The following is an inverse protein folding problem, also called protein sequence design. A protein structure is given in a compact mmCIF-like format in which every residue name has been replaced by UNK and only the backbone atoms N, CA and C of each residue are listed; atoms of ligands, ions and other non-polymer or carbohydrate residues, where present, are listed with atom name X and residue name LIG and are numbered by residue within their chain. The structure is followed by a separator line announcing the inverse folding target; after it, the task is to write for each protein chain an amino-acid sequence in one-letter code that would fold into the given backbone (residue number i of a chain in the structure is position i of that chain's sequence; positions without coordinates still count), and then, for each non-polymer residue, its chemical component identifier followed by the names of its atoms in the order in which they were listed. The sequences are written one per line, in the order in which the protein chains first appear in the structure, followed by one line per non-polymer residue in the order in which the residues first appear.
data_IF_310007382367
#
_entry.id   IF_310007382367
#
_cell.length_a   1.000
_cell.length_b   1.000
_cell.length_c   1.000
_cell.angle_alpha   90.00
_cell.angle_beta   90.00
_cell.angle_gamma   90.00
#
_symmetry.space_group_name_H-M   'P 1'
#
loop_
_entity.id
_entity.type
_entity.pdbx_description
1 polymer ?
#
# COMPACT_ATOMS: atom_id res chain seq x y z
N UNK A 1 -45.51 29.79 17.05
CA UNK A 1 -45.65 28.26 16.44
C UNK A 1 -45.26 27.58 15.34
N UNK A 2 -45.23 28.22 14.02
CA UNK A 2 -44.75 27.43 12.97
C UNK A 2 -43.03 27.87 13.10
N UNK A 3 -42.52 28.81 13.18
CA UNK A 3 -41.07 28.82 13.49
C UNK A 3 -40.14 27.65 14.14
N UNK A 4 -40.94 27.84 15.33
CA UNK A 4 -40.37 26.72 16.35
C UNK A 4 -40.05 25.05 15.52
N UNK A 5 -41.41 24.46 15.07
CA UNK A 5 -41.72 23.56 14.30
C UNK A 5 -40.55 23.31 13.09
N UNK A 6 -40.33 24.19 12.36
CA UNK A 6 -39.43 24.36 11.16
C UNK A 6 -37.75 24.23 11.52
N UNK A 7 -37.26 24.82 12.68
CA UNK A 7 -36.06 24.94 13.44
C UNK A 7 -35.93 23.57 13.80
N UNK A 8 -36.85 23.09 14.38
CA UNK A 8 -36.91 21.57 15.25
C UNK A 8 -36.38 20.47 13.78
N UNK A 9 -37.51 20.66 12.82
CA UNK A 9 -37.78 19.55 11.68
C UNK A 9 -35.84 20.32 11.09
N UNK A 10 -35.29 21.44 11.07
CA UNK A 10 -33.88 21.50 11.17
C UNK A 10 -32.74 20.74 11.81
N UNK A 11 -32.96 20.94 12.64
CA UNK A 11 -32.08 20.68 13.74
C UNK A 11 -31.84 19.06 13.53
N UNK A 12 -33.41 18.62 13.14
CA UNK A 12 -33.29 16.71 13.64
C UNK A 12 -32.79 16.39 11.70
N UNK A 13 -32.76 17.14 10.82
CA UNK A 13 -32.00 16.63 9.45
C UNK A 13 -30.70 16.54 9.74
N UNK A 14 -30.20 18.04 10.50
CA UNK A 14 -28.64 18.50 10.47
C UNK A 14 -27.82 17.20 11.62
N UNK A 15 -29.06 16.78 12.41
CA UNK A 15 -28.62 15.52 13.55
C UNK A 15 -28.18 14.38 12.97
N UNK A 16 -29.22 13.89 11.50
CA UNK A 16 -29.45 12.93 11.12
C UNK A 16 -28.04 12.60 10.22
N UNK A 17 -28.23 13.81 9.02
CA UNK A 17 -26.64 14.06 8.48
C UNK A 17 -25.72 13.72 8.80
N UNK A 18 -25.26 14.55 10.26
CA UNK A 18 -23.76 13.89 11.38
C UNK A 18 -23.64 12.66 11.51
N UNK A 19 -25.17 12.15 11.96
CA UNK A 19 -25.48 10.42 12.44
C UNK A 19 -24.45 9.73 10.81
N UNK A 20 -25.07 10.15 9.63
CA UNK A 20 -24.57 9.71 8.39
C UNK A 20 -23.41 9.45 8.36
N UNK A 21 -23.02 10.49 8.31
CA UNK A 21 -21.84 10.67 8.10
C UNK A 21 -20.18 10.55 9.18
N UNK A 22 -20.41 10.10 10.40
CA UNK A 22 -20.18 9.51 11.22
C UNK A 22 -20.20 8.28 11.09
N UNK A 23 -20.65 7.49 10.69
CA UNK A 23 -20.88 5.86 10.22
C UNK A 23 -20.29 5.93 9.66
N UNK A 24 -20.57 6.45 7.84
CA UNK A 24 -20.03 6.16 6.68
C UNK A 24 -18.14 6.67 6.85
N UNK A 25 -17.61 7.46 7.88
CA UNK A 25 -16.34 7.74 8.50
C UNK A 25 -16.12 6.60 9.27
N UNK A 26 -16.38 6.02 10.22
CA UNK A 26 -16.36 4.84 10.83
C UNK A 26 -15.94 3.18 10.19
N UNK A 27 -17.17 3.37 9.12
CA UNK A 27 -16.95 2.63 8.12
C UNK A 27 -15.59 2.91 6.74
N UNK A 28 -15.40 3.40 6.21
CA UNK A 28 -14.74 3.72 5.71
C UNK A 28 -12.89 3.51 6.80
N UNK A 29 -12.77 4.27 7.21
CA UNK A 29 -11.30 3.75 8.41
C UNK A 29 -11.50 2.51 8.72
N UNK A 30 -12.78 1.84 9.15
CA UNK A 30 -12.46 0.22 9.43
C UNK A 30 -11.76 -0.76 7.92
N UNK A 31 -13.07 -0.19 7.01
CA UNK A 31 -12.26 -0.90 5.42
C UNK A 31 -10.95 -0.60 5.42
N UNK A 32 -10.51 0.67 5.28
CA UNK A 32 -8.94 0.73 4.78
C UNK A 32 -8.18 -0.25 5.94
N UNK A 33 -8.23 0.35 6.89
CA UNK A 33 -7.65 -0.61 8.49
C UNK A 33 -7.49 -2.08 7.90
N UNK A 34 -8.98 -2.70 7.87
CA UNK A 34 -8.71 -4.28 6.74
C UNK A 34 -7.90 -4.70 6.08
N UNK A 35 -7.92 -3.31 5.05
CA UNK A 35 -7.13 -3.94 3.42
C UNK A 35 -5.74 -3.92 4.04
N UNK A 36 -4.88 -3.48 5.20
CA UNK A 36 -4.08 -3.46 5.62
C UNK A 36 -3.46 -4.91 6.11
N UNK A 37 -4.45 -5.42 6.41
CA UNK A 37 -4.15 -6.75 6.93
C UNK A 37 -3.64 -8.01 5.38
N UNK A 38 -3.37 -7.28 4.10
CA UNK A 38 -3.68 -7.69 3.49
C UNK A 38 -1.79 -7.73 2.85
N UNK A 39 -1.10 -7.24 3.47
CA UNK A 39 0.37 -6.80 3.75
C UNK A 39 0.96 -7.79 4.52
N UNK A 40 2.48 -7.92 4.37
CA UNK A 40 3.42 -8.69 5.35
C UNK A 40 3.14 -7.73 6.99
N UNK A 41 2.86 -8.30 8.19
CA UNK A 41 3.52 -9.80 8.39
C UNK A 41 2.34 -11.10 7.82
N UNK A 42 0.91 -10.34 8.10
CA UNK A 42 -0.41 -11.22 7.71
C UNK A 42 -0.70 -11.82 6.57
N UNK A 43 -0.56 -11.02 5.74
CA UNK A 43 -0.44 -11.81 3.90
C UNK A 43 -1.64 -11.68 3.68
N UNK A 44 -2.58 -11.55 3.81
CA UNK A 44 -4.44 -11.84 4.12
C UNK A 44 -5.15 -11.23 3.08
N UNK A 45 -4.11 -11.58 1.35
CA UNK A 45 -4.49 -11.14 0.26
C UNK A 45 -5.69 -10.66 -0.08
N UNK A 46 -6.42 -11.70 0.30
CA UNK A 46 -8.19 -12.19 -0.01
C UNK A 46 -9.19 -11.27 0.79
N UNK A 47 -8.96 -10.33 1.64
CA UNK A 47 -9.18 -9.29 2.24
C UNK A 47 -9.61 -8.02 1.45
N UNK A 48 -8.48 -8.05 0.45
CA UNK A 48 -8.39 -6.98 -0.81
C UNK A 48 -9.78 -6.69 -1.81
N UNK A 49 -10.10 -8.40 -1.77
CA UNK A 49 -11.55 -8.18 -2.86
C UNK A 49 -12.72 -8.24 -1.90
N UNK A 50 -12.99 -7.68 -0.91
CA UNK A 50 -14.01 -7.61 -0.42
C UNK A 50 -13.33 -5.52 0.37
N UNK A 51 -12.54 -5.30 0.97
CA UNK A 51 -12.42 -4.01 0.93
C UNK A 51 -12.04 -3.06 -0.40
N UNK A 52 -11.37 -3.36 -1.43
CA UNK A 52 -11.16 -2.32 -2.47
C UNK A 52 -12.45 -2.70 -3.26
N UNK A 53 -13.77 -3.61 -3.75
CA UNK A 53 -14.45 -4.03 -4.28
C UNK A 53 -16.01 -3.02 -3.42
N UNK A 54 -15.95 -3.29 -2.47
CA UNK A 54 -16.52 -2.25 -1.53
C UNK A 54 -16.45 -0.62 -1.24
N UNK A 55 -15.30 -0.47 -1.45
CA UNK A 55 -14.71 0.91 -1.85
C UNK A 55 -15.18 1.54 -2.61
N UNK A 56 -15.20 1.07 -3.93
CA UNK A 56 -15.67 0.77 -5.43
C UNK A 56 -16.73 1.20 -5.43
N UNK A 57 -17.67 0.62 -4.75
CA UNK A 57 -19.30 -0.09 -4.98
C UNK A 57 -19.84 1.45 -4.22
N UNK A 58 -18.71 1.63 -2.75
CA UNK A 58 -19.36 2.89 -1.95
C UNK A 58 -19.76 4.26 -2.57
N UNK A 59 -18.35 4.62 -3.34
CA UNK A 59 -17.93 5.14 -4.27
C UNK A 59 -18.83 5.94 -5.42
N UNK A 60 -19.19 4.42 -6.34
CA UNK A 60 -20.02 4.51 -7.65
C UNK A 60 -21.03 5.12 -6.74
N UNK A 61 -22.42 4.33 -5.54
CA UNK A 61 -23.11 4.93 -5.65
C UNK A 61 -23.47 5.92 -4.97
N UNK A 62 -22.56 6.62 -4.08
CA UNK A 62 -22.51 8.17 -3.97
C UNK A 62 -22.25 9.00 -4.90
N UNK A 63 -22.01 9.24 -6.14
CA UNK A 63 -21.46 9.49 -7.01
C UNK A 63 -22.72 10.68 -7.17
N UNK A 64 -24.02 10.50 -7.33
CA UNK A 64 -24.97 11.29 -7.66
C UNK A 64 -25.51 11.73 -5.83
N UNK A 65 -25.04 11.45 -4.87
CA UNK A 65 -25.95 11.85 -3.48
C UNK A 65 -24.95 12.60 -2.94
N UNK A 66 -24.07 12.43 -3.30
CA UNK A 66 -22.60 13.57 -2.63
C UNK A 66 -21.75 14.82 -3.29
N UNK A 67 -20.95 15.21 -2.65
CA UNK A 67 -20.15 16.37 -3.13
C UNK A 67 -19.17 16.41 -3.47
N UNK A 68 -18.30 17.21 -4.19
CA UNK A 68 -16.51 16.86 -4.08
C UNK A 68 -15.53 16.68 -3.16
N UNK A 69 -15.99 17.99 -1.83
CA UNK A 69 -15.67 17.50 -0.37
C UNK A 69 -15.77 16.40 0.11
N UNK A 70 -17.04 15.64 0.44
CA UNK A 70 -17.36 14.52 1.06
C UNK A 70 -16.26 13.39 -0.27
N UNK A 71 -16.37 13.44 -1.41
CA UNK A 71 -15.35 12.50 -2.20
C UNK A 71 -13.90 12.14 -1.91
N UNK A 72 -13.64 13.76 -1.54
CA UNK A 72 -12.23 13.85 -0.79
C UNK A 72 -12.06 13.49 0.49
N UNK A 73 -12.84 13.26 1.39
CA UNK A 73 -13.23 13.10 2.74
C UNK A 73 -12.95 11.49 2.75
N UNK A 74 -14.02 10.95 1.85
CA UNK A 74 -14.09 9.15 1.69
C UNK A 74 -12.88 8.80 1.49
N UNK A 75 -12.01 9.47 0.41
CA UNK A 75 -10.80 8.10 0.22
C UNK A 75 -9.60 8.83 1.24
N UNK A 76 -9.84 9.90 1.74
CA UNK A 76 -8.85 10.50 2.92
C UNK A 76 -9.16 9.35 3.92
N UNK A 77 -10.39 9.32 4.13
CA UNK A 77 -10.47 8.37 5.44
C UNK A 77 -10.18 7.12 4.98
N UNK A 78 -10.09 6.30 4.13
CA UNK A 78 -10.06 4.55 3.63
C UNK A 78 -8.45 4.77 3.61
N UNK A 79 -7.66 5.65 3.14
CA UNK A 79 -6.34 5.88 3.14
C UNK A 79 -5.53 6.19 4.56
N UNK A 80 -6.49 7.03 5.66
CA UNK A 80 -5.93 6.91 6.89
C UNK A 80 -5.96 5.85 7.49
N UNK A 81 -7.37 5.22 7.23
CA UNK A 81 -7.05 3.64 7.75
C UNK A 81 -6.23 2.69 7.52
N UNK A 82 -6.09 2.92 6.09
CA UNK A 82 -4.74 1.77 5.37
C UNK A 82 -3.55 2.08 6.24
N UNK A 83 -3.39 3.18 6.04
CA UNK A 83 -1.58 4.07 6.52
C UNK A 83 -1.52 3.66 8.26
N UNK A 84 -2.55 3.95 9.16
CA UNK A 84 -2.43 4.41 10.09
C UNK A 84 -1.89 2.79 10.94
N UNK A 85 -2.72 1.86 10.08
CA UNK A 85 -2.16 0.04 10.73
C UNK A 85 -1.49 -0.07 10.04
N UNK A 86 -1.00 0.23 9.17
CA UNK A 86 0.17 -0.29 8.44
C UNK A 86 1.73 0.00 8.32
N UNK A 87 1.73 1.48 8.65
CA UNK A 87 3.23 1.67 8.78
C UNK A 87 3.21 2.04 10.25
N UNK A 88 2.39 1.98 11.30
CA UNK A 88 2.84 2.16 12.60
C UNK A 88 4.38 1.73 13.07
N UNK A 89 4.71 1.18 12.99
CA UNK A 89 5.99 0.65 12.70
C UNK A 89 7.19 1.71 12.61
N UNK A 90 7.13 2.46 12.05
CA UNK A 90 8.18 3.74 11.22
C UNK A 90 8.50 4.52 12.64
N UNK A 91 7.13 4.54 13.58
CA UNK A 91 7.57 5.24 14.87
C UNK A 91 8.61 4.69 15.82
N UNK A 92 9.14 3.46 15.38
CA UNK A 92 9.55 2.81 16.32
C UNK A 92 11.19 3.17 16.14
N UNK A 93 11.77 3.82 15.04
CA UNK A 93 12.88 4.79 15.20
C UNK A 93 12.88 5.45 15.95
N UNK A 94 11.82 6.48 16.21
CA UNK A 94 12.32 7.58 17.58
C UNK A 94 12.11 6.85 19.05
N UNK A 95 12.17 5.58 18.91
CA UNK A 95 12.32 4.99 20.48
C UNK A 95 14.37 4.72 20.90
N UNK A 96 15.02 5.18 19.76
CA UNK A 96 16.38 4.82 19.53
C UNK A 96 17.14 6.03 20.43
N UNK A 97 16.46 7.25 20.45
CA UNK A 97 16.91 7.98 21.04
C UNK A 97 15.40 9.05 21.98
N UNK A 98 15.45 8.49 23.32
CA UNK A 98 14.75 8.90 24.47
C UNK A 98 14.38 10.63 24.44
N UNK A 99 15.39 11.49 23.87
CA UNK A 99 14.84 12.65 23.75
C UNK A 99 13.88 13.17 22.65
N UNK A 100 13.49 12.26 21.61
CA UNK A 100 12.71 12.13 20.39
C UNK A 100 11.33 11.27 20.84
N UNK A 101 11.05 10.43 22.18
CA UNK A 101 10.00 9.88 22.83
C UNK A 101 8.72 10.63 22.46
N UNK A 102 8.66 11.86 22.89
CA UNK A 102 7.59 12.85 22.64
C UNK A 102 6.66 13.05 21.41
N UNK A 103 7.48 12.67 20.52
CA UNK A 103 7.30 13.18 18.87
C UNK A 103 6.18 11.38 18.32
N UNK A 104 6.53 10.36 19.28
CA UNK A 104 5.68 9.27 18.66
C UNK A 104 4.17 9.11 18.48
N UNK A 105 3.13 10.38 19.26
CA UNK A 105 1.66 10.12 19.32
C UNK A 105 1.73 11.43 17.67
N UNK A 106 2.65 12.00 18.13
CA UNK A 106 2.02 12.65 16.51
C UNK A 106 2.46 12.62 15.35
N UNK A 107 3.87 11.42 15.46
CA UNK A 107 4.37 10.84 14.06
C UNK A 107 3.22 9.71 13.40
N UNK A 108 2.67 9.12 14.38
CA UNK A 108 1.66 7.97 14.14
C UNK A 108 0.47 8.74 13.66
N UNK A 109 0.22 9.47 13.91
CA UNK A 109 -0.86 10.09 13.45
C UNK A 109 -0.95 10.71 12.09
N UNK A 110 0.24 12.14 12.02
CA UNK A 110 0.67 12.98 11.21
C UNK A 110 1.11 12.17 9.71
N UNK A 111 1.75 11.27 10.12
CA UNK A 111 2.37 10.49 8.13
C UNK A 111 1.37 9.66 7.76
N UNK A 112 0.34 9.14 8.94
CA UNK A 112 -0.89 8.38 8.15
C UNK A 112 -1.87 9.33 7.12
N UNK A 113 -1.96 10.38 8.19
CA UNK A 113 -2.97 11.25 7.48
C UNK A 113 -2.36 12.18 6.42
N UNK A 114 -0.94 12.57 6.04
CA UNK A 114 -0.57 13.43 5.29
C UNK A 114 -0.36 11.92 4.44
N UNK A 115 -0.23 11.03 4.08
CA UNK A 115 -0.62 9.70 2.85
C UNK A 115 -1.61 9.36 2.24
N UNK A 116 -2.23 9.80 4.04
CA UNK A 116 -3.70 9.69 2.85
C UNK A 116 -4.53 10.79 2.19
N UNK A 117 -3.73 12.02 2.02
CA UNK A 117 -4.19 13.15 1.08
C UNK A 117 -4.08 12.50 -0.25
N UNK A 118 -2.78 11.19 -0.30
CA UNK A 118 -3.20 11.52 -1.96
C UNK A 118 -4.25 10.12 -2.44
N UNK A 119 -4.78 9.33 -1.24
CA UNK A 119 -6.41 8.60 -1.55
C UNK A 119 -7.51 9.53 -1.80
N UNK A 120 -7.09 10.93 -0.69
CA UNK A 120 -7.92 11.51 -1.02
C UNK A 120 -8.37 12.34 -2.20
N UNK A 121 -7.41 13.25 -2.57
CA UNK A 121 -7.14 13.22 -4.14
C UNK A 121 -7.42 12.66 -5.26
N UNK A 122 -7.29 11.04 -5.14
CA UNK A 122 -7.70 9.89 -6.24
C UNK A 122 -9.30 10.22 -6.15
N UNK A 123 -9.89 9.79 -5.21
CA UNK A 123 -11.84 10.41 -5.02
C UNK A 123 -12.26 11.52 -5.29
N UNK A 124 -11.25 12.41 -4.88
CA UNK A 124 -11.70 14.00 -5.17
C UNK A 124 -11.64 13.88 -7.18
N UNK A 125 -10.43 13.56 -7.82
CA UNK A 125 -10.13 13.45 -9.31
C UNK A 125 -11.10 12.46 -9.57
N UNK A 126 -11.88 11.49 -8.84
CA UNK A 126 -12.80 10.40 -9.31
C UNK A 126 -13.97 10.98 -9.27
N UNK A 127 -14.69 11.69 -8.79
CA UNK A 127 -15.60 12.35 -9.16
C UNK A 127 -15.74 13.66 -9.57
N UNK A 128 -14.90 14.63 -10.25
CA UNK A 128 -14.81 15.73 -11.02
C UNK A 128 -14.85 14.70 -12.17
N UNK A 129 -14.30 13.53 -13.05
CA UNK A 129 -14.43 12.73 -13.76
C UNK A 129 -15.24 11.69 -14.08
N UNK A 130 -16.40 11.61 -13.38
CA UNK A 130 -16.98 10.37 -13.06
C UNK A 130 -17.71 10.10 -14.67
N UNK A 131 -17.70 9.12 -15.09
CA UNK A 131 -18.66 8.50 -16.33
C UNK A 131 -19.84 8.17 -15.76
N UNK A 132 -20.73 7.86 -16.91
CA UNK A 132 -21.92 7.42 -16.60
C UNK A 132 -21.84 5.66 -16.58
N UNK A 133 -20.58 4.76 -17.31
CA UNK A 133 -20.59 3.50 -17.59
C UNK A 133 -20.00 3.10 -16.57
N UNK A 134 -20.22 2.12 -15.88
CA UNK A 134 -20.12 1.28 -15.11
C UNK A 134 -18.33 1.13 -15.07
N UNK A 135 -18.00 0.24 -16.63
CA UNK A 135 -16.78 -0.16 -16.60
C UNK A 135 -15.81 0.61 -16.75
N UNK A 136 -15.92 2.27 -17.37
CA UNK A 136 -15.23 3.53 -17.55
C UNK A 136 -15.15 3.49 -16.55
N UNK A 137 -16.40 3.59 -15.77
CA UNK A 137 -15.44 4.57 -13.81
C UNK A 137 -14.69 3.33 -13.13
N UNK A 138 -14.75 2.19 -13.25
CA UNK A 138 -14.13 0.94 -12.69
C UNK A 138 -12.57 1.22 -13.41
N UNK A 139 -12.61 1.71 -14.43
CA UNK A 139 -10.85 1.97 -15.08
C UNK A 139 -10.56 2.91 -14.56
N UNK A 140 -11.59 4.32 -14.62
CA UNK A 140 -10.97 5.19 -14.31
C UNK A 140 -10.12 5.27 -13.22
N UNK A 141 -11.44 4.27 -11.72
CA UNK A 141 -10.98 4.37 -9.94
C UNK A 141 -9.67 3.20 -10.09
N UNK A 142 -9.32 2.40 -11.16
CA UNK A 142 -7.76 1.96 -10.98
C UNK A 142 -6.69 2.35 -11.22
N UNK A 143 -7.23 2.98 -12.67
CA UNK A 143 -5.89 4.14 -13.39
C UNK A 143 -5.89 5.19 -12.00
N UNK A 144 -6.60 5.53 -11.66
CA UNK A 144 -6.28 6.92 -10.72
C UNK A 144 -5.94 6.44 -9.17
N UNK A 145 -6.07 5.24 -8.80
CA UNK A 145 -5.71 4.57 -7.55
C UNK A 145 -3.97 3.92 -7.98
N UNK A 146 -3.59 3.51 -9.14
CA UNK A 146 -2.95 3.00 -9.59
C UNK A 146 -1.60 4.20 -9.89
N UNK A 147 -2.28 5.41 -10.32
CA UNK A 147 -1.15 6.61 -11.21
C UNK A 147 -1.00 7.06 -9.38
N UNK A 148 -1.35 7.55 -8.90
CA UNK A 148 -1.10 8.04 -7.39
C UNK A 148 0.01 7.28 -6.85
N UNK A 149 -0.19 5.99 -6.42
CA UNK A 149 0.71 5.44 -6.06
C UNK A 149 2.41 5.08 -6.38
N UNK A 150 1.95 5.46 -7.93
CA UNK A 150 3.39 6.07 -8.56
C UNK A 150 4.09 6.89 -8.27
N UNK A 151 2.99 7.86 -8.56
CA UNK A 151 3.44 9.67 -8.11
C UNK A 151 3.59 9.36 -6.47
N UNK A 152 2.86 8.95 -5.38
CA UNK A 152 3.64 8.65 -4.12
C UNK A 152 4.90 8.07 -3.85
N UNK A 153 5.41 6.98 -4.38
CA UNK A 153 6.74 6.45 -4.47
C UNK A 153 7.62 7.35 -5.58
N UNK A 154 7.43 8.56 -6.16
CA UNK A 154 8.86 9.00 -6.77
C UNK A 154 8.76 10.93 -5.97
N UNK A 155 7.35 11.49 -5.60
CA UNK A 155 8.03 12.66 -5.46
C UNK A 155 8.03 12.86 -4.05
N UNK A 156 8.71 14.31 -3.59
CA UNK A 156 9.17 14.53 -2.41
C UNK A 156 10.94 13.87 -2.26
N UNK A 157 11.09 13.01 -1.30
CA UNK A 157 11.87 11.86 -1.46
C UNK A 157 11.30 10.34 -1.60
N UNK A 158 10.10 10.32 -2.31
CA UNK A 158 9.49 9.10 -2.93
C UNK A 158 9.32 8.10 -1.24
N UNK A 159 7.73 7.22 -1.41
CA UNK A 159 7.27 6.47 -0.01
C UNK A 159 6.58 5.39 -0.68
N UNK A 160 7.65 4.50 -1.96
CA UNK A 160 7.40 3.25 -2.56
C UNK A 160 6.86 1.92 -1.44
N UNK A 161 6.47 2.28 -0.47
CA UNK A 161 6.08 1.67 0.76
C UNK A 161 4.63 1.30 0.73
N UNK A 162 4.26 -0.18 0.90
CA UNK A 162 2.93 -0.65 1.20
C UNK A 162 2.18 -0.72 0.00
N UNK A 163 2.63 -1.00 -1.23
CA UNK A 163 1.87 -1.17 -2.88
C UNK A 163 0.90 -2.04 -2.31
N UNK A 164 -0.08 -2.19 -2.91
CA UNK A 164 -1.16 -3.05 -3.17
C UNK A 164 -0.79 -4.58 -3.54
N UNK A 165 0.19 -4.31 -4.76
CA UNK A 165 1.18 -5.74 -4.75
C UNK A 165 1.89 -6.74 -3.90
N UNK A 166 2.42 -5.65 -3.39
CA UNK A 166 3.06 -6.09 -2.33
C UNK A 166 2.51 -7.37 -0.77
N UNK A 167 0.98 -7.78 -1.19
CA UNK A 167 -0.10 -8.41 -0.85
C UNK A 167 0.31 -9.80 -1.06
N UNK A 168 1.57 -9.70 -2.57
CA UNK A 168 1.74 -11.03 -3.10
C UNK A 168 3.26 -11.56 -2.50
N UNK A 169 3.60 -10.40 -1.57
CA UNK A 169 5.45 -10.70 -1.09
C UNK A 169 5.47 -12.56 -1.11
N UNK A 170 4.80 -13.50 0.06
CA UNK A 170 5.26 -14.37 -0.11
C UNK A 170 4.91 -15.40 -1.61
N UNK A 171 4.63 -15.06 -2.98
CA UNK A 171 4.31 -15.71 -4.33
C UNK A 171 5.46 -14.82 -5.35
N UNK A 172 7.00 -15.38 -4.68
CA UNK A 172 8.14 -15.36 -5.83
C UNK A 172 7.28 -15.72 -7.11
N UNK A 173 6.93 -16.43 -7.26
CA UNK A 173 6.82 -16.47 -8.62
C UNK A 173 5.37 -15.36 -9.28
N UNK A 174 4.49 -15.22 -8.57
CA UNK A 174 3.76 -14.08 -9.15
C UNK A 174 4.84 -12.87 -8.83
N UNK A 175 5.82 -12.92 -7.92
CA UNK A 175 6.64 -11.53 -8.22
C UNK A 175 7.28 -11.31 -9.34
N UNK A 176 8.22 -12.56 -9.55
CA UNK A 176 9.01 -12.44 -11.03
C UNK A 176 8.20 -11.54 -12.41
N UNK A 177 6.89 -11.51 -12.35
CA UNK A 177 6.51 -10.46 -13.09
C UNK A 177 6.62 -8.99 -13.40
N UNK A 178 7.15 -9.00 -12.17
CA UNK A 178 7.75 -7.18 -11.99
C UNK A 178 9.03 -6.96 -12.49
N UNK A 179 9.72 -8.18 -13.21
CA UNK A 179 10.76 -8.00 -14.24
C UNK A 179 10.65 -7.60 -15.54
N UNK A 180 9.34 -7.80 -15.69
CA UNK A 180 8.36 -7.92 -17.30
C UNK A 180 8.12 -6.58 -17.61
N UNK A 181 7.36 -6.11 -16.22
CA UNK A 181 6.39 -4.58 -16.90
C UNK A 181 6.65 -4.20 -15.61
N UNK A 182 7.26 -3.94 -14.79
CA UNK A 182 7.83 -3.21 -13.07
C UNK A 182 6.81 -3.32 -12.29
N UNK A 183 7.31 -2.82 -11.09
CA UNK A 183 6.52 -2.43 -10.06
C UNK A 183 4.93 -1.96 -9.93
N UNK A 184 5.06 -1.04 -10.83
CA UNK A 184 3.79 0.09 -10.42
C UNK A 184 2.69 -0.14 -11.38
N UNK A 185 3.35 -0.91 -12.55
CA UNK A 185 2.49 -1.88 -13.69
C UNK A 185 1.40 -2.83 -13.35
N UNK A 186 2.71 -3.90 -12.33
CA UNK A 186 1.86 -4.60 -11.97
C UNK A 186 1.13 -4.11 -10.37
N UNK A 187 1.20 -3.44 -9.87
CA UNK A 187 0.45 -2.77 -8.90
C UNK A 187 -0.77 -2.37 -9.39
N UNK A 188 -0.81 -1.07 -10.92
CA UNK A 188 -2.51 -1.11 -11.25
C UNK A 188 -2.99 -2.83 -11.67
N UNK A 189 -2.63 -3.67 -11.92
CA UNK A 189 -3.14 -4.23 -12.49
C UNK A 189 -3.85 -5.29 -11.58
N UNK A 190 -3.47 -5.33 -10.05
CA UNK A 190 -3.45 -5.66 -8.70
C UNK A 190 -4.62 -5.16 -8.70
N UNK A 191 -4.40 -3.74 -8.28
CA UNK A 191 -5.64 -2.74 -8.29
C UNK A 191 -7.11 -3.38 -8.85
N UNK A 192 -7.12 -3.10 -10.16
CA UNK A 192 -7.70 -3.54 -10.92
C UNK A 192 -8.24 -5.14 -10.88
N UNK A 193 -7.73 -6.11 -10.46
CA UNK A 193 -7.99 -7.58 -9.94
C UNK A 193 -9.04 -7.31 -8.71
N UNK A 194 -7.92 -6.64 -7.78
CA UNK A 194 -8.92 -6.61 -6.53
C UNK A 194 -10.38 -6.00 -6.80
N UNK A 195 -10.81 -4.91 -7.43
CA UNK A 195 -11.66 -4.32 -7.70
C UNK A 195 -12.99 -4.97 -8.50
N UNK A 196 -12.14 -5.91 -9.36
CA UNK A 196 -13.19 -6.93 -9.96
C UNK A 196 -14.53 -7.19 -9.74
N UNK A 197 -14.62 -8.21 -8.70
CA UNK A 197 -15.71 -7.92 -7.71
C UNK A 197 -16.71 -6.98 -7.77
N UNK A 198 -16.25 -5.95 -7.43
CA UNK A 198 -16.80 -4.48 -7.47
C UNK A 198 -17.97 -4.66 -8.88
N UNK A 199 -16.85 -4.46 -9.95
CA UNK A 199 -17.25 -4.28 -10.96
C UNK A 199 -18.57 -5.13 -11.34
N UNK A 200 -18.45 -6.77 -10.89
CA UNK A 200 -19.32 -7.69 -11.45
C UNK A 200 -20.77 -7.37 -10.72
N UNK A 201 -20.67 -7.02 -9.20
CA UNK A 201 -21.98 -6.83 -8.73
C UNK A 201 -22.54 -5.16 -9.01
N UNK A 202 -22.06 -4.73 -9.44
CA UNK A 202 -22.68 -3.67 -10.32
C UNK A 202 -23.02 -3.55 -11.66
N UNK A 203 -22.44 -5.06 -12.43
CA UNK A 203 -23.12 -5.17 -13.62
C UNK A 203 -24.90 -4.75 -14.04
N UNK A 204 -24.57 -4.32 -15.41
CA UNK A 204 -25.97 -3.95 -15.54
C UNK A 204 -26.19 -4.69 -17.15
N UNK A 205 -24.96 -5.27 -17.77
CA UNK A 205 -24.90 -5.60 -18.62
C UNK A 205 -24.00 -7.22 -18.92
N UNK A 206 -24.02 -7.89 -20.05
CA UNK A 206 -22.74 -9.07 -20.23
C UNK A 206 -21.64 -8.62 -20.02
N UNK A 207 -21.50 -7.18 -20.69
CA UNK A 207 -20.32 -6.43 -20.84
C UNK A 207 -19.21 -6.64 -19.87
N UNK A 208 -19.81 -6.17 -18.42
CA UNK A 208 -19.02 -6.00 -17.25
C UNK A 208 -18.91 -7.66 -16.68
N UNK A 209 -19.81 -8.31 -17.15
CA UNK A 209 -19.46 -9.69 -16.69
C UNK A 209 -18.08 -9.83 -17.17
N UNK A 210 -17.99 -9.78 -18.55
CA UNK A 210 -17.11 -10.32 -19.56
C UNK A 210 -15.31 -10.33 -19.10
N UNK A 211 -15.98 -8.01 -18.54
CA UNK A 211 -14.60 -7.54 -18.43
C UNK A 211 -14.07 -8.15 -16.84
N UNK A 212 -15.08 -8.40 -15.80
CA UNK A 212 -14.30 -8.91 -14.41
C UNK A 212 -14.30 -10.17 -14.34
N UNK A 213 -14.65 -11.12 -15.78
CA UNK A 213 -14.27 -12.73 -15.73
C UNK A 213 -12.90 -11.92 -15.92
N UNK A 214 -12.53 -11.64 -17.51
CA UNK A 214 -11.06 -11.20 -17.62
C UNK A 214 -10.13 -10.95 -16.88
N UNK A 215 -10.42 -9.76 -16.12
CA UNK A 215 -9.44 -9.12 -14.86
C UNK A 215 -9.61 -10.80 -13.67
N UNK A 216 -10.68 -11.19 -13.45
CA UNK A 216 -10.57 -12.31 -11.98
C UNK A 216 -9.25 -13.41 -12.90
N UNK A 217 -9.18 -13.85 -13.59
CA UNK A 217 -8.55 -15.09 -14.72
C UNK A 217 -7.45 -14.73 -14.98
N UNK A 218 -6.84 -13.24 -15.07
CA UNK A 218 -5.78 -12.66 -15.37
C UNK A 218 -4.48 -13.29 -14.35
N UNK A 219 -4.79 -13.32 -12.78
CA UNK A 219 -3.72 -13.54 -12.27
C UNK A 219 -3.16 -15.22 -12.59
N UNK A 220 -4.22 -16.29 -12.77
CA UNK A 220 -4.11 -17.46 -13.22
C UNK A 220 -3.10 -17.58 -14.06
N UNK A 221 -3.35 -16.87 -15.45
CA UNK A 221 -2.53 -16.78 -16.39
C UNK A 221 -0.87 -16.32 -15.59
N UNK A 222 -0.84 -15.01 -15.11
CA UNK A 222 0.47 -15.30 -14.42
C UNK A 222 1.07 -15.98 -13.66
N UNK A 223 0.23 -16.16 -12.68
CA UNK A 223 0.82 -18.04 -11.86
C UNK A 223 1.25 -18.67 -13.06
N UNK A 224 0.57 -18.91 -13.89
CA UNK A 224 1.10 -19.84 -14.94
C UNK A 224 2.36 -19.75 -15.76
N UNK A 225 2.77 -17.89 -16.29
CA UNK A 225 4.12 -18.06 -16.59
C UNK A 225 5.17 -17.62 -16.18
N UNK A 226 4.81 -16.99 -14.59
CA UNK A 226 6.05 -17.00 -13.45
C UNK A 226 6.65 -18.24 -12.65
N UNK A 227 5.37 -19.17 -12.72
CA UNK A 227 6.37 -20.37 -12.61
C UNK A 227 6.96 -21.29 -13.95
N UNK A 228 6.59 -20.56 -15.42
CA UNK A 228 7.58 -21.40 -16.28
C UNK A 228 9.09 -20.48 -16.10
N UNK A 229 8.77 -18.95 -15.98
CA UNK A 229 9.84 -18.19 -15.17
C UNK A 229 11.15 -18.52 -14.09
N UNK A 230 9.76 -18.97 -13.65
CA UNK A 230 11.06 -19.43 -12.29
C UNK A 230 11.55 -20.70 -12.38
N UNK A 231 11.22 -21.60 -13.24
CA UNK A 231 11.80 -23.03 -13.76
C UNK A 231 13.16 -23.52 -14.33
N UNK A 232 12.71 -21.90 -15.91
CA UNK A 232 13.53 -21.45 -16.82
C UNK A 232 14.68 -20.65 -16.10
N UNK A 233 14.49 -19.70 -15.38
CA UNK A 233 15.35 -19.42 -13.96
C UNK A 233 16.69 -20.58 -13.10
N UNK A 234 15.86 -21.09 -12.63
CA UNK A 234 16.64 -22.10 -12.20
C UNK A 234 17.05 -23.42 -12.22
N UNK A 235 16.82 -23.75 -13.79
CA UNK A 235 17.46 -24.71 -14.76
C UNK A 235 18.91 -23.37 -15.30
N UNK A 236 19.17 -22.59 -15.20
CA UNK A 236 20.69 -21.78 -15.68
C UNK A 236 21.41 -22.36 -14.76
N UNK A 237 22.20 -22.83 -15.43
CA UNK A 237 23.89 -23.29 -14.78
C UNK A 237 24.23 -22.02 -14.13
N UNK A 238 24.68 -21.63 -13.12
CA UNK A 238 25.28 -20.57 -12.16
C UNK A 238 26.76 -20.73 -12.84
N UNK A 239 26.99 -19.77 -12.89
CA UNK A 239 28.68 -19.75 -14.00
C UNK A 239 29.51 -19.43 -12.73
N UNK A 240 30.50 -20.00 -12.20
CA UNK A 240 31.74 -19.84 -11.61
C UNK A 240 31.91 -18.22 -11.54
N UNK A 241 31.95 -17.74 -10.76
CA UNK A 241 32.68 -15.98 -10.71
C UNK A 241 33.86 -16.16 -10.11
N UNK A 242 35.00 -15.56 -10.37
CA UNK A 242 36.02 -15.33 -9.85
C UNK A 242 36.92 -14.68 -8.88
N UNK A 243 35.67 -14.64 -7.74
CA UNK A 243 35.60 -13.96 -6.46
C UNK A 243 33.92 -14.33 -6.23
N UNK A 244 34.61 -14.02 -4.43
CA UNK A 244 33.74 -14.37 -3.62
C UNK A 244 32.64 -12.93 -3.10
N UNK A 245 30.96 -13.16 -3.09
CA UNK A 245 30.95 -11.53 -2.32
C UNK A 245 30.46 -12.47 -0.79
N UNK A 246 31.31 -11.80 -0.02
CA UNK A 246 30.62 -12.20 1.66
C UNK A 246 30.15 -10.83 2.00
N UNK A 247 28.75 -11.25 2.73
CA UNK A 247 27.65 -9.83 3.31
C UNK A 247 28.08 -10.36 4.66
N UNK A 248 28.10 -9.12 5.17
CA UNK A 248 28.71 -9.43 6.50
C UNK A 248 27.46 -9.12 7.41
N UNK A 249 26.78 -9.84 8.39
CA UNK A 249 25.47 -9.30 9.19
C UNK A 249 26.16 -9.27 10.11
N UNK A 250 26.43 -8.08 11.25
CA UNK A 250 27.09 -7.99 12.77
C UNK A 250 25.64 -7.57 13.43
N UNK A 251 25.97 -8.01 14.49
CA UNK A 251 24.68 -7.96 15.42
C UNK A 251 25.31 -6.60 16.17
N UNK A 252 25.77 -5.45 16.05
CA UNK A 252 26.30 -4.72 16.93
C UNK A 252 25.17 -3.59 16.90
N UNK A 253 25.03 -3.61 18.52
CA UNK A 253 24.08 -2.78 19.02
C UNK A 253 24.11 -1.11 18.09
N UNK A 254 22.33 -0.46 17.82
CA UNK A 254 22.56 1.01 17.53
C UNK A 254 22.97 1.71 18.52
N UNK A 255 23.05 1.25 19.69
CA UNK A 255 23.74 2.34 21.03
C UNK A 255 25.26 3.00 20.55
N UNK A 256 25.61 2.00 19.23
CA UNK A 256 26.82 3.14 18.90
C UNK A 256 26.81 4.63 18.35
N UNK A 257 25.61 4.86 17.74
CA UNK A 257 25.13 5.96 17.33
C UNK A 257 24.79 7.22 18.16
N UNK A 258 24.26 6.86 19.69
CA UNK A 258 24.43 7.59 21.00
C UNK A 258 24.95 7.57 22.07
N UNK A 259 26.20 6.65 21.86
CA UNK A 259 27.11 6.48 23.05
C UNK A 259 28.45 7.02 22.12
N UNK A 260 29.57 7.09 23.19
CA UNK A 260 30.67 7.37 22.91
C UNK A 260 31.70 5.67 22.76
N UNK A 261 30.90 5.04 21.93
CA UNK A 261 31.35 3.55 21.35
C UNK A 261 32.94 4.22 20.86
N UNK A 262 34.03 3.39 20.75
CA UNK A 262 35.34 3.59 20.04
C UNK A 262 34.68 2.98 18.66
N UNK A 263 34.78 3.61 17.74
CA UNK A 263 34.83 3.46 16.40
C UNK A 263 35.94 1.79 15.50
N UNK A 264 36.96 2.19 16.16
CA UNK A 264 38.08 1.43 15.95
C UNK A 264 37.52 -0.07 16.06
N UNK A 265 37.24 -0.31 17.49
CA UNK A 265 36.65 -1.43 18.36
C UNK A 265 35.89 -2.10 17.18
N UNK A 266 34.83 -1.06 16.70
CA UNK A 266 33.62 -1.68 15.50
C UNK A 266 34.06 -2.12 14.75
N UNK A 267 34.81 -1.18 14.05
CA UNK A 267 36.16 -1.47 12.94
C UNK A 267 36.61 -2.91 12.83
N UNK A 268 37.23 -3.15 13.79
CA UNK A 268 38.20 -4.68 14.39
C UNK A 268 37.07 -5.70 14.06
N UNK A 269 35.79 -5.75 15.19
CA UNK A 269 35.21 -6.83 14.91
C UNK A 269 34.60 -6.65 13.59
N UNK A 270 34.51 -6.02 12.63
CA UNK A 270 34.26 -6.20 11.17
C UNK A 270 34.88 -7.09 10.60
N UNK A 271 35.76 -6.26 10.56
CA UNK A 271 37.14 -7.42 9.78
C UNK A 271 37.55 -8.69 10.57
N UNK A 272 37.11 -9.03 11.88
CA UNK A 272 37.32 -10.33 12.28
C UNK A 272 36.11 -11.50 11.60
N UNK A 273 35.31 -10.47 11.88
CA UNK A 273 33.35 -11.36 11.18
C UNK A 273 33.80 -11.75 9.78
N UNK A 274 34.40 -10.10 9.03
CA UNK A 274 34.93 -11.02 7.66
C UNK A 274 35.61 -11.95 7.16
N UNK A 275 36.71 -12.29 8.22
CA UNK A 275 37.41 -13.24 7.75
C UNK A 275 38.71 -13.45 6.88
N UNK A 276 38.88 -12.16 6.18
CA UNK A 276 39.70 -12.38 4.86
C UNK A 276 40.75 -13.26 4.88
N UNK A 277 40.93 -14.14 3.65
CA UNK A 277 41.51 -14.68 3.16
C UNK A 277 42.26 -14.25 2.02
N UNK A 278 43.41 -14.25 2.29
CA UNK A 278 44.91 -13.17 1.33
C UNK A 278 44.77 -13.77 0.21
N UNK A 279 44.26 -15.32 -0.32
CA UNK A 279 44.76 -16.22 -1.33
C UNK A 279 43.84 -16.16 -2.49
N UNK A 280 42.35 -15.41 -1.54
CA UNK A 280 41.21 -15.27 -2.14
C UNK A 280 40.64 -13.58 -3.06
N UNK A 281 40.44 -13.78 -3.88
CA UNK A 281 39.49 -12.70 -3.80
C UNK A 281 37.86 -12.12 -3.77
N UNK A 282 37.65 -11.75 -2.42
CA UNK A 282 36.70 -11.59 -2.13
C UNK A 282 36.10 -9.73 -1.93
N UNK A 283 35.11 -9.64 -2.23
CA UNK A 283 34.60 -8.73 -1.81
C UNK A 283 33.67 -8.71 -0.36
N UNK A 284 33.60 -7.85 0.47
CA UNK A 284 32.98 -7.55 1.78
C UNK A 284 31.89 -6.60 1.73
N UNK A 285 30.35 -6.83 1.61
CA UNK A 285 29.30 -5.85 2.14
C UNK A 285 29.19 -6.29 3.75
N UNK A 286 29.43 -4.65 3.73
CA UNK A 286 29.24 -4.31 4.89
C UNK A 286 27.92 -3.56 5.69
N UNK A 287 27.08 -3.33 6.98
CA UNK A 287 26.39 -2.61 7.11
C UNK A 287 26.43 -1.69 6.75
N UNK A 288 25.17 -0.65 6.22
CA UNK A 288 25.13 0.90 6.60
C UNK A 288 25.26 1.33 7.71
N UNK A 289 25.81 2.68 7.86
CA UNK A 289 25.94 3.37 8.92
C UNK A 289 27.29 2.63 10.06
N UNK A 290 28.40 2.62 9.61
CA UNK A 290 29.68 1.81 10.43
C UNK A 290 29.94 3.40 11.00
#
# INVERSE_FOLDING_TARGET
MKNKKFLDLLRNLSINLKKKFLFEAFFLLTLGALSSLSLPPLNFFLINFFTFSIFFIFLFKNLNHSNKRNFFLYGWLFGFGYFLTNIYWITISLTFDQDFNFLIPIALILIPAFLALFYGVVTFIFYILRFKNVISTFFLFSLLLGLVEYIRGNILTGFPWNLIVYSFSENISFLSFLSVIGTYSLNLLVISFFVAPGLYILRKSKKEVIVSTILLSFPILLLIYSTSYKNFFLSKELKDNPFTIRVISSNISLDRFYKDIDTENVINELINLSSPDPEKKIFFIWPEGI
#
